data_IF_699155822262
#
_entry.id   IF_699155822262
#
_cell.length_a   1.000
_cell.length_b   1.000
_cell.length_c   1.000
_cell.angle_alpha   90.00
_cell.angle_beta   90.00
_cell.angle_gamma   90.00
#
_symmetry.space_group_name_H-M   'P 1'
#
loop_
_entity.id
_entity.type
_entity.pdbx_description
1 polymer ?
#
# COMPACT_ATOMS: atom_id res chain seq x y z
N UNK A 1 2.03 9.45 -10.56
CA UNK A 1 2.75 8.06 -10.46
C UNK A 1 2.70 7.12 -11.45
N UNK A 2 3.25 6.55 -12.51
CA UNK A 2 2.40 6.02 -13.65
C UNK A 2 2.79 4.20 -13.26
N UNK A 3 2.78 3.61 -11.79
CA UNK A 3 2.87 2.57 -12.30
C UNK A 3 1.56 1.84 -11.71
N UNK A 4 0.84 1.08 -12.42
CA UNK A 4 -0.56 0.43 -12.47
C UNK A 4 -0.64 -0.61 -10.81
N UNK A 5 0.36 -1.28 -10.89
CA UNK A 5 0.56 -1.97 -10.04
C UNK A 5 0.03 -1.36 -8.34
N UNK A 6 1.12 -0.46 -8.42
CA UNK A 6 1.24 0.47 -7.28
C UNK A 6 -0.60 1.39 -6.62
N UNK A 7 -0.54 1.93 -8.14
CA UNK A 7 -2.33 2.30 -8.03
C UNK A 7 -3.32 0.97 -7.29
N UNK A 8 -2.76 0.27 -7.94
CA UNK A 8 -4.04 -1.12 -7.48
C UNK A 8 -3.83 -0.88 -6.08
N UNK A 9 -2.63 -1.41 -5.75
CA UNK A 9 -2.37 -1.43 -4.28
C UNK A 9 -3.00 -0.37 -3.04
N UNK A 10 -2.71 0.52 -3.49
CA UNK A 10 -3.39 2.19 -2.94
C UNK A 10 -4.83 1.75 -3.18
N UNK A 11 -5.04 1.18 -3.99
CA UNK A 11 -7.03 1.36 -4.07
C UNK A 11 -7.48 0.65 -3.19
N UNK A 12 -6.52 -1.02 -3.16
CA UNK A 12 -7.17 -1.88 -2.40
C UNK A 12 -6.96 -1.65 -0.87
N UNK A 13 -5.68 -0.99 -0.89
CA UNK A 13 -5.39 -0.44 1.06
C UNK A 13 -6.54 0.34 1.33
N UNK A 14 -6.71 1.46 0.55
CA UNK A 14 -8.28 2.52 0.81
C UNK A 14 -9.28 1.67 1.16
N UNK A 15 -9.26 0.80 0.67
CA UNK A 15 -10.95 0.13 0.82
C UNK A 15 -11.28 -0.77 1.91
N UNK A 16 -10.34 -0.91 2.34
CA UNK A 16 -9.39 -1.63 3.11
C UNK A 16 -9.79 -0.58 4.75
N UNK A 17 -10.39 -1.14 5.75
CA UNK A 17 -10.71 -0.17 7.10
C UNK A 17 -9.26 -0.91 7.74
N UNK A 18 -8.38 -0.35 7.99
CA UNK A 18 -7.51 -0.83 8.80
C UNK A 18 -6.43 -1.18 7.92
N UNK A 19 -5.33 -2.04 8.97
CA UNK A 19 -4.33 -2.56 8.36
C UNK A 19 -4.52 -3.93 7.72
N UNK A 20 -3.35 -4.25 6.37
CA UNK A 20 -4.11 -5.38 5.53
C UNK A 20 -2.53 -5.93 5.72
N UNK A 21 -2.87 -7.83 5.95
CA UNK A 21 -1.32 -8.23 5.49
C UNK A 21 -1.00 -8.19 4.24
N UNK A 22 0.38 -8.66 4.04
CA UNK A 22 1.48 -8.64 2.66
C UNK A 22 0.50 -10.20 2.24
N UNK A 23 0.22 -11.21 2.83
CA UNK A 23 -0.41 -11.85 2.69
C UNK A 23 -1.33 -12.36 1.98
N UNK A 24 -2.13 -11.00 2.41
CA UNK A 24 -3.42 -11.57 1.83
C UNK A 24 -3.51 -10.24 0.46
N UNK A 25 -2.38 -9.96 -0.12
CA UNK A 25 -2.15 -8.82 -0.99
C UNK A 25 -1.86 -9.81 -2.24
N UNK A 26 -0.70 -10.48 -1.99
CA UNK A 26 -0.11 -11.28 -2.87
C UNK A 26 -1.02 -11.85 -3.57
N UNK A 27 -2.02 -12.70 -3.44
CA UNK A 27 -2.83 -13.54 -4.21
C UNK A 27 -3.75 -12.78 -5.42
N UNK A 28 -4.04 -11.29 -4.33
CA UNK A 28 -4.61 -10.35 -5.36
C UNK A 28 -4.08 -10.02 -6.64
N UNK A 29 -2.92 -9.69 -6.84
CA UNK A 29 -2.07 -9.14 -7.82
C UNK A 29 -1.54 -10.21 -8.72
N UNK A 30 -1.40 -11.37 -8.11
CA UNK A 30 -0.90 -12.89 -9.15
C UNK A 30 0.71 -12.21 -9.08
N UNK A 31 1.41 -11.53 -8.13
CA UNK A 31 2.32 -11.52 -8.21
C UNK A 31 3.35 -12.36 -6.65
N UNK A 32 4.81 -12.31 -7.23
CA UNK A 32 5.39 -13.18 -6.17
C UNK A 32 5.69 -11.95 -4.41
N UNK A 33 5.47 -12.14 -3.88
CA UNK A 33 5.72 -11.79 -2.42
C UNK A 33 6.65 -10.59 -2.54
N UNK A 34 7.88 -10.78 -2.87
CA UNK A 34 9.13 -10.29 -2.94
C UNK A 34 8.92 -9.00 -3.90
N UNK A 35 8.07 -8.85 -4.95
CA UNK A 35 7.75 -8.16 -5.91
C UNK A 35 6.88 -7.34 -5.24
N UNK A 36 5.68 -7.66 -4.73
CA UNK A 36 4.43 -7.02 -3.80
C UNK A 36 5.37 -6.09 -2.69
N UNK A 37 5.97 -6.36 -2.31
CA UNK A 37 6.86 -6.20 -1.33
C UNK A 37 7.46 -4.87 -1.17
N UNK A 38 8.36 -4.64 -2.64
CA UNK A 38 9.15 -4.26 -3.31
C UNK A 38 8.39 -2.85 -3.68
N UNK A 39 7.30 -3.23 -4.35
CA UNK A 39 6.09 -2.03 -4.58
C UNK A 39 5.35 -1.24 -3.53
N UNK A 40 5.71 -1.99 -1.99
CA UNK A 40 4.82 -1.47 -0.71
C UNK A 40 5.89 -0.32 0.11
N UNK A 41 7.40 -0.90 -0.61
CA UNK A 41 8.27 -0.40 0.35
C UNK A 41 8.33 1.20 -0.57
N UNK A 42 7.77 1.08 -1.55
CA UNK A 42 8.65 2.30 -2.83
C UNK A 42 7.52 3.69 -1.91
N UNK A 43 6.33 3.02 -2.07
CA UNK A 43 5.01 3.47 -1.57
C UNK A 43 5.23 3.77 -0.10
N UNK A 44 5.36 3.22 1.46
CA UNK A 44 6.28 3.27 2.36
C UNK A 44 6.89 5.04 2.35
N UNK A 45 8.02 4.73 1.54
CA UNK A 45 8.92 6.07 1.41
C UNK A 45 8.70 6.79 1.01
N UNK A 46 7.77 6.89 0.37
CA UNK A 46 7.02 7.96 -0.77
C UNK A 46 5.84 9.18 0.87
N UNK A 47 6.03 8.18 1.69
CA UNK A 47 4.67 8.60 2.89
C UNK A 47 3.25 8.46 2.46
N UNK A 48 2.81 7.59 1.89
CA UNK A 48 1.73 6.90 0.78
C UNK A 48 1.42 6.16 2.04
N UNK A 49 1.96 5.24 2.10
CA UNK A 49 1.49 3.75 3.24
C UNK A 49 2.27 3.94 4.05
N UNK A 50 1.59 3.68 5.28
CA UNK A 50 1.95 2.79 6.23
C UNK A 50 2.56 1.23 6.54
N UNK A 51 3.74 1.06 7.39
CA UNK A 51 3.45 -0.15 8.16
C UNK A 51 3.70 -0.64 9.23
N UNK A 52 3.06 -1.52 9.86
CA UNK A 52 3.29 -1.93 11.13
C UNK A 52 4.07 -4.01 10.88
N UNK A 53 4.68 -4.80 11.91
CA UNK A 53 5.24 -5.52 12.38
C UNK A 53 4.06 -5.96 13.27
N UNK A 54 3.54 -6.93 13.69
CA UNK A 54 3.00 -7.83 14.42
C UNK A 54 3.53 -9.41 14.62
N UNK A 55 4.45 -10.00 15.50
CA UNK A 55 5.46 -11.50 15.54
C UNK A 55 6.02 -11.14 14.06
N UNK A 56 5.25 -12.38 12.79
CA UNK A 56 6.57 -12.79 11.68
C UNK A 56 5.29 -11.99 10.85
N UNK A 57 4.04 -11.14 10.72
CA UNK A 57 3.47 -10.53 9.99
C UNK A 57 3.64 -9.45 9.71
N UNK A 58 3.57 -8.63 8.54
CA UNK A 58 3.96 -7.59 8.23
C UNK A 58 2.33 -7.36 7.48
N UNK A 59 2.05 -6.05 8.05
CA UNK A 59 0.68 -5.40 7.74
C UNK A 59 1.05 -3.84 7.32
N UNK A 60 0.31 -3.54 6.03
CA UNK A 60 0.38 -2.40 5.59
C UNK A 60 -1.36 -1.20 5.52
N UNK A 61 -1.19 -0.03 5.40
CA UNK A 61 -2.30 0.24 5.74
C UNK A 61 -1.65 2.02 4.58
N UNK A 62 -3.07 2.69 4.13
CA UNK A 62 -3.08 4.13 3.36
C UNK A 62 -2.71 5.15 5.13
N UNK A 63 -1.76 5.98 4.62
CA UNK A 63 -2.06 7.13 5.33
C UNK A 63 -2.93 8.39 4.90
N UNK A 64 -4.19 8.46 5.68
CA UNK A 64 -5.22 9.25 4.82
C UNK A 64 -4.72 10.70 4.52
N UNK A 65 -3.88 11.53 5.75
CA UNK A 65 -3.25 12.65 5.60
C UNK A 65 -2.67 12.63 3.71
N UNK A 66 -1.87 11.90 3.64
CA UNK A 66 -0.90 11.55 2.33
C UNK A 66 -1.89 11.64 1.25
N UNK A 67 -3.14 11.10 1.10
CA UNK A 67 -4.17 11.04 0.52
C UNK A 67 -4.83 12.18 0.10
N UNK A 68 -5.11 13.37 1.55
CA UNK A 68 -5.63 14.71 1.17
C UNK A 68 -4.55 15.40 0.89
N UNK A 69 -3.20 15.24 1.10
CA UNK A 69 -2.14 16.21 0.15
C UNK A 69 -2.34 16.43 -1.42
N UNK A 70 -2.12 14.93 -1.37
CA UNK A 70 -2.04 14.50 -2.88
C UNK A 70 -3.29 14.48 -3.67
N UNK A 71 -4.89 14.83 -3.11
CA UNK A 71 -6.39 15.35 -3.52
C UNK A 71 -6.20 16.62 -3.73
N UNK A 72 -5.51 17.70 -3.04
CA UNK A 72 -5.14 18.90 -2.67
C UNK A 72 -4.31 19.70 -3.73
N UNK A 73 -3.27 19.09 -4.31
CA UNK A 73 -2.16 19.00 -5.45
C UNK A 73 -3.12 18.51 -6.81
N UNK A 74 -3.66 17.74 -7.00
CA UNK A 74 -4.49 17.42 -7.87
C UNK A 74 -5.73 18.30 -8.46
N UNK A 75 -6.08 18.95 -7.65
CA UNK A 75 -7.43 19.34 -7.73
C UNK A 75 -7.00 21.06 -8.02
#
# INVERSE_FOLDING_TARGET
>A
MGDPVRVALVDVLRKHAGRVCVCELVPLFDLSQPTVSHHLKVLRRAGIVGSERDGLWAYYYVIPDALEELSLWLS
#
